data_IF_291983545332
#
_entry.id   IF_291983545332
#
_cell.length_a   1.000
_cell.length_b   1.000
_cell.length_c   1.000
_cell.angle_alpha   90.00
_cell.angle_beta   90.00
_cell.angle_gamma   90.00
#
_symmetry.space_group_name_H-M   'P 1'
#
loop_
_entity.id
_entity.type
_entity.pdbx_description
1 polymer ?
#
# COMPACT_ATOMS: atom_id res chain seq x y z
N UNK A 1 -14.80 -19.54 2.24
CA UNK A 1 -16.77 -18.56 2.58
C UNK A 1 -16.86 -19.80 3.84
N UNK A 2 -16.86 -20.86 4.38
CA UNK A 2 -17.48 -21.51 5.23
C UNK A 2 -16.84 -21.29 6.65
N UNK A 3 -15.33 -20.85 6.09
CA UNK A 3 -14.92 -19.92 7.67
C UNK A 3 -15.32 -17.94 7.81
N UNK A 4 -16.35 -17.82 7.31
CA UNK A 4 -16.50 -16.47 7.64
C UNK A 4 -18.38 -16.87 8.92
N UNK A 5 -17.85 -16.08 10.05
CA UNK A 5 -18.49 -16.18 10.95
C UNK A 5 -19.58 -15.21 11.25
N UNK A 6 -19.70 -14.30 10.38
CA UNK A 6 -20.89 -13.69 10.01
C UNK A 6 -22.36 -13.89 9.91
N UNK A 7 -22.90 -13.86 10.56
CA UNK A 7 -24.44 -14.76 9.76
C UNK A 7 -24.74 -14.00 8.29
N UNK A 8 -24.80 -12.83 7.76
CA UNK A 8 -24.63 -12.22 6.73
C UNK A 8 -24.07 -12.54 5.68
N UNK A 9 -24.67 -13.85 5.03
CA UNK A 9 -23.65 -14.51 4.13
C UNK A 9 -23.66 -13.20 2.61
N UNK A 10 -24.26 -11.96 2.44
CA UNK A 10 -24.30 -11.48 1.61
C UNK A 10 -23.19 -10.39 1.33
N UNK A 11 -22.24 -10.49 2.89
CA UNK A 11 -20.87 -9.55 2.77
C UNK A 11 -19.74 -10.57 2.04
N UNK A 12 -19.03 -10.14 1.52
CA UNK A 12 -18.06 -11.08 1.40
C UNK A 12 -16.44 -10.45 2.18
N UNK A 13 -15.89 -11.27 2.49
CA UNK A 13 -14.34 -11.05 3.13
C UNK A 13 -13.46 -10.19 2.06
N UNK A 14 -12.85 -9.02 2.06
CA UNK A 14 -11.38 -8.46 1.36
C UNK A 14 -10.58 -10.02 0.82
N UNK A 15 -10.13 -9.56 -0.54
CA UNK A 15 -9.01 -10.68 -0.83
C UNK A 15 -7.78 -10.67 -0.04
N UNK A 16 -7.99 -9.63 0.79
CA UNK A 16 -6.77 -9.21 1.54
C UNK A 16 -6.32 -9.51 2.85
N UNK A 17 -7.90 -10.32 2.97
CA UNK A 17 -7.88 -10.59 4.84
C UNK A 17 -7.12 -11.78 5.26
N UNK A 18 -6.59 -12.45 3.92
CA UNK A 18 -5.36 -13.33 3.87
C UNK A 18 -3.84 -13.00 4.20
N UNK A 19 -3.97 -11.71 3.75
CA UNK A 19 -2.72 -10.61 4.53
C UNK A 19 -2.34 -11.01 5.38
N UNK A 20 -3.29 -9.90 5.71
CA UNK A 20 -3.99 -9.77 7.60
C UNK A 20 -3.67 -10.65 8.38
N UNK A 21 -4.09 -11.43 7.96
CA UNK A 21 -3.71 -13.31 8.60
C UNK A 21 -2.36 -13.51 8.94
N UNK A 22 -1.64 -13.38 7.95
CA UNK A 22 -0.08 -13.71 7.79
C UNK A 22 1.15 -12.84 9.13
N UNK A 23 0.21 -12.05 9.49
CA UNK A 23 1.19 -11.04 10.29
C UNK A 23 0.98 -11.89 11.72
N UNK A 24 2.52 -11.67 12.65
CA UNK A 24 2.66 -12.06 13.82
C UNK A 24 2.35 -11.19 14.89
N UNK A 25 1.56 -9.88 14.35
CA UNK A 25 1.01 -8.61 15.79
C UNK A 25 -0.08 -8.96 15.98
N UNK A 26 -0.50 -7.86 16.97
CA UNK A 26 -2.31 -7.43 17.13
C UNK A 26 -2.95 -6.77 16.20
N UNK A 27 -2.13 -5.63 15.77
CA UNK A 27 -2.67 -4.87 14.74
C UNK A 27 -1.98 -4.74 13.50
N UNK A 28 -2.25 -4.88 12.03
CA UNK A 28 -1.92 -4.73 10.92
C UNK A 28 -2.68 -3.79 10.41
N UNK A 29 -1.63 -2.36 9.58
CA UNK A 29 -2.37 -1.75 8.73
C UNK A 29 -1.93 -1.78 7.29
N UNK A 30 -3.06 -1.64 6.88
CA UNK A 30 -2.32 -1.63 4.80
C UNK A 30 -3.41 -0.35 4.38
N UNK A 31 -2.01 -0.45 3.89
CA UNK A 31 -2.90 1.36 2.97
C UNK A 31 -2.20 1.59 1.45
N UNK A 32 -2.22 2.55 0.62
CA UNK A 32 -1.71 2.50 -0.57
C UNK A 32 -1.71 4.35 -0.65
N UNK A 33 -0.55 4.67 0.04
CA UNK A 33 0.08 6.19 0.19
C UNK A 33 0.12 6.76 -0.95
N UNK A 34 0.32 7.94 -1.82
CA UNK A 34 1.10 8.92 -2.85
C UNK A 34 2.42 8.43 -2.83
N UNK A 35 3.12 8.45 -1.98
CA UNK A 35 4.29 8.54 -1.67
C UNK A 35 4.95 7.40 -1.37
N UNK A 36 4.27 6.03 -1.03
CA UNK A 36 4.63 4.75 -0.86
C UNK A 36 4.20 4.42 -2.52
N UNK A 37 3.56 4.41 -3.28
CA UNK A 37 3.19 4.13 -4.68
C UNK A 37 4.27 4.46 -5.54
N UNK A 38 4.43 5.87 -5.40
CA UNK A 38 5.71 6.91 -6.14
C UNK A 38 7.06 6.18 -5.84
N UNK A 39 7.39 5.39 -4.71
CA UNK A 39 8.15 4.12 -4.79
C UNK A 39 8.06 2.79 -5.40
N UNK A 40 7.10 2.14 -5.27
CA UNK A 40 6.87 0.60 -5.60
C UNK A 40 6.04 0.60 -7.28
N UNK A 41 5.87 1.69 -7.66
CA UNK A 41 5.87 1.77 -9.05
C UNK A 41 6.63 2.05 -9.54
N UNK A 42 7.68 2.79 -9.17
CA UNK A 42 9.13 3.28 -10.15
C UNK A 42 10.18 2.33 -10.56
N UNK A 43 10.91 2.58 -11.17
CA UNK A 43 12.24 1.33 -12.08
C UNK A 43 12.73 1.16 -11.03
N UNK A 44 13.99 0.37 -10.74
CA UNK A 44 14.84 0.26 -9.71
C UNK A 44 13.86 0.13 -8.30
N UNK A 45 13.30 0.39 -8.18
CA UNK A 45 12.13 0.53 -6.96
C UNK A 45 12.78 -0.46 -5.76
N UNK A 46 13.22 -1.88 -6.17
CA UNK A 46 13.31 -2.56 -5.23
C UNK A 46 14.58 -2.61 -4.28
N UNK A 47 15.75 -1.75 -5.35
CA UNK A 47 17.22 -1.56 -4.85
C UNK A 47 17.12 -0.16 -4.38
N UNK A 48 15.93 0.60 -4.78
CA UNK A 48 16.07 1.53 -3.88
C UNK A 48 15.14 1.60 -2.57
N UNK A 49 14.19 0.74 -2.72
CA UNK A 49 14.29 0.52 -1.19
C UNK A 49 15.00 -0.20 -0.08
N UNK A 50 15.79 -1.37 -0.70
CA UNK A 50 16.95 -1.32 0.25
C UNK A 50 17.76 -0.44 0.96
N UNK A 51 18.16 0.03 -0.38
CA UNK A 51 18.96 1.33 -0.18
C UNK A 51 18.22 2.39 1.16
N UNK A 52 17.43 2.95 1.10
CA UNK A 52 16.54 3.56 1.93
C UNK A 52 16.23 3.19 3.41
N UNK A 53 15.59 2.45 2.85
CA UNK A 53 14.54 1.57 4.23
C UNK A 53 15.36 0.03 5.04
N UNK A 54 16.70 -0.37 4.77
CA UNK A 54 16.91 -1.27 4.90
C UNK A 54 16.36 -2.32 4.87
N UNK A 55 17.12 -3.73 5.37
CA UNK A 55 16.62 -4.98 5.85
C UNK A 55 15.76 -4.68 6.61
N UNK A 56 14.70 -4.06 7.23
CA UNK A 56 13.45 -4.02 8.28
C UNK A 56 12.30 -3.67 7.51
N UNK A 57 12.55 -3.89 6.13
CA UNK A 57 10.86 -3.69 5.50
C UNK A 57 11.60 -5.03 4.25
N UNK A 58 10.06 -5.89 4.35
CA UNK A 58 10.26 -7.03 3.07
C UNK A 58 10.03 -6.05 1.63
N UNK A 59 10.24 -6.89 0.81
CA UNK A 59 10.10 -6.50 -0.20
C UNK A 59 9.12 -7.58 -1.08
N UNK A 60 8.26 -7.20 -1.74
CA UNK A 60 7.30 -8.40 -2.33
C UNK A 60 7.32 -7.91 -3.80
N UNK A 61 8.12 -8.91 -4.99
CA UNK A 61 7.39 -8.98 -5.74
C UNK A 61 6.57 -8.29 -6.73
N UNK A 62 5.90 -7.62 -7.70
CA UNK A 62 4.52 -7.72 -8.41
C UNK A 62 3.95 -9.32 -8.79
N UNK A 63 2.94 -9.28 -8.24
CA UNK A 63 1.81 -10.81 -8.53
C UNK A 63 0.70 -10.50 -8.29
N UNK A 64 0.02 -11.76 -8.83
CA UNK A 64 -1.41 -11.37 -8.87
C UNK A 64 -2.20 -11.58 -7.64
N UNK A 65 -3.23 -10.65 -7.05
CA UNK A 65 -3.36 -10.24 -5.91
C UNK A 65 -4.50 -11.56 -5.88
N UNK A 66 -4.73 -11.63 -4.19
CA UNK A 66 -5.64 -12.89 -3.56
C UNK A 66 -4.47 -13.97 -3.31
N UNK A 67 -5.06 -15.12 -3.10
CA UNK A 67 -4.05 -16.44 -2.64
C UNK A 67 -2.64 -16.33 -3.36
N UNK A 68 -2.90 -16.09 -4.58
CA UNK A 68 -1.10 -15.88 -5.53
C UNK A 68 -0.14 -15.33 -4.35
N UNK A 69 -0.49 -14.55 -4.02
CA UNK A 69 0.45 -12.87 -2.79
C UNK A 69 0.12 -13.41 -1.70
N UNK A 70 -0.74 -14.06 -1.16
CA UNK A 70 -0.36 -14.01 -0.19
C UNK A 70 0.79 -15.41 0.74
N UNK A 71 -0.16 -16.63 -0.53
CA UNK A 71 1.22 -17.58 -0.25
C UNK A 71 3.03 -17.31 -0.24
N UNK A 72 2.85 -15.81 -1.56
CA UNK A 72 3.94 -15.75 -1.81
C UNK A 72 4.59 -14.90 -0.71
N UNK A 73 3.88 -13.92 0.30
CA UNK A 73 4.04 -13.08 1.13
C UNK A 73 4.26 -14.58 2.49
N UNK A 74 3.65 -15.26 2.68
CA UNK A 74 4.12 -16.57 3.86
C UNK A 74 5.45 -17.08 3.46
N UNK A 75 5.71 -17.21 2.31
CA UNK A 75 6.90 -18.27 2.00
C UNK A 75 8.15 -16.93 2.53
N UNK A 76 7.75 -15.64 2.10
CA UNK A 76 8.97 -14.98 2.09
C UNK A 76 9.26 -14.35 3.26
N UNK A 77 8.00 -14.38 4.47
CA UNK A 77 7.77 -13.84 5.59
C UNK A 77 8.69 -14.51 6.39
N UNK A 78 8.55 -16.16 6.55
CA UNK A 78 8.99 -17.02 6.72
C UNK A 78 10.41 -16.93 6.97
N UNK A 79 10.88 -17.03 5.55
CA UNK A 79 12.25 -17.06 5.22
C UNK A 79 13.00 -16.17 5.68
N UNK A 80 12.07 -14.63 5.74
CA UNK A 80 13.25 -13.46 6.73
C UNK A 80 12.97 -13.37 7.96
N UNK A 81 12.22 -14.44 8.33
CA UNK A 81 12.33 -14.67 10.12
C UNK A 81 13.08 -16.18 10.59
N UNK A 82 13.46 -16.70 9.60
CA UNK A 82 14.52 -17.57 9.87
C UNK A 82 16.13 -16.96 9.58
N UNK A 83 16.28 -16.16 8.50
CA UNK A 83 17.11 -15.14 8.40
C UNK A 83 17.43 -14.10 9.08
N UNK A 84 16.36 -13.58 9.91
CA UNK A 84 16.50 -12.58 11.02
C UNK A 84 16.58 -12.70 12.44
N UNK A 85 15.80 -13.54 12.75
CA UNK A 85 15.08 -14.35 13.54
C UNK A 85 14.09 -13.25 14.82
N UNK A 86 13.85 -12.76 13.52
CA UNK A 86 12.34 -11.73 14.06
C UNK A 86 11.07 -12.16 12.78
N UNK A 87 9.94 -11.66 13.24
CA UNK A 87 8.31 -11.00 12.38
C UNK A 87 8.95 -10.25 11.55
N UNK A 88 8.14 -10.42 10.84
CA UNK A 88 8.26 -8.78 9.49
C UNK A 88 7.05 -7.90 10.30
N UNK A 89 7.57 -6.89 10.24
CA UNK A 89 6.54 -5.61 10.69
C UNK A 89 6.69 -4.61 9.85
N UNK A 90 6.96 -4.42 8.60
CA UNK A 90 6.91 -3.79 7.15
C UNK A 90 7.10 -4.72 6.43
N UNK A 91 6.04 -4.34 5.38
CA UNK A 91 6.32 -4.94 4.03
C UNK A 91 5.83 -4.03 2.41
N UNK A 92 6.86 -4.03 1.69
CA UNK A 92 6.19 -3.52 0.66
C UNK A 92 5.73 -4.72 -0.44
N UNK A 93 4.60 -4.04 -1.46
CA UNK A 93 4.30 -4.53 -2.36
C UNK A 93 4.54 -3.64 -3.52
N UNK A 94 4.79 -4.39 -4.64
CA UNK A 94 5.64 -3.85 -5.82
C UNK A 94 4.02 -3.50 -6.21
N UNK A 95 4.03 -2.11 -7.14
CA UNK A 95 3.00 -1.65 -7.53
C UNK A 95 1.88 -1.55 -6.98
N UNK A 96 1.54 -1.64 -5.14
CA UNK A 96 0.57 -1.85 -4.64
C UNK A 96 0.37 -0.85 -3.98
N UNK A 97 1.48 -1.17 -2.73
CA UNK A 97 1.19 -0.42 -0.91
C UNK A 97 2.23 -1.02 0.00
N UNK A 98 1.42 -0.74 0.94
CA UNK A 98 2.53 -1.06 2.65
C UNK A 98 1.60 -2.05 3.81
N UNK A 99 2.11 -2.62 3.86
CA UNK A 99 1.60 -3.47 5.50
C UNK A 99 2.81 -2.57 6.81
N UNK A 100 2.22 -2.59 7.63
CA UNK A 100 2.58 -2.16 8.44
C UNK A 100 2.00 -2.91 9.84
N UNK A 101 2.93 -3.63 10.38
CA UNK A 101 2.17 -4.66 11.41
C UNK A 101 2.62 -4.32 12.76
N UNK A 102 2.15 -4.05 14.07
CA UNK A 102 2.82 -3.97 15.31
C UNK A 102 2.07 -4.18 16.28
N UNK A 103 1.97 -4.47 17.69
CA UNK A 103 1.35 -4.64 18.92
C UNK A 103 0.64 -3.55 19.76
N UNK A 104 0.78 -2.28 19.04
CA UNK A 104 0.24 -0.66 19.59
C UNK A 104 -0.20 -0.17 18.58
N UNK A 105 -1.10 0.49 18.51
CA UNK A 105 -1.37 1.37 17.43
C UNK A 105 -0.41 2.43 17.32
N UNK A 106 0.47 3.02 18.59
CA UNK A 106 1.72 4.40 18.34
C UNK A 106 2.67 3.76 17.97
N UNK A 107 3.10 2.45 17.71
CA UNK A 107 4.16 1.32 17.47
C UNK A 107 4.09 1.58 15.65
N UNK A 108 2.52 0.91 15.03
CA UNK A 108 2.38 1.89 13.76
C UNK A 108 2.58 2.62 13.16
N UNK A 109 2.25 3.71 13.99
CA UNK A 109 2.57 5.10 13.84
C UNK A 109 3.85 4.89 13.36
N UNK A 110 5.15 4.93 14.71
CA UNK A 110 6.33 5.15 14.62
C UNK A 110 6.89 4.40 13.40
N UNK A 111 6.40 3.18 13.12
CA UNK A 111 7.15 2.75 12.13
C UNK A 111 6.72 3.11 10.58
N UNK A 112 5.01 3.70 10.59
CA UNK A 112 4.43 4.35 8.82
C UNK A 112 5.45 5.61 9.02
N UNK A 113 5.21 6.60 9.64
CA UNK A 113 6.01 7.46 9.97
C UNK A 113 7.67 7.84 9.44
N UNK A 114 8.03 6.50 10.05
CA UNK A 114 9.67 6.35 9.72
C UNK A 114 10.10 5.91 8.26
N UNK A 115 9.22 5.18 8.07
CA UNK A 115 8.79 5.02 6.31
C UNK A 115 8.52 6.44 5.36
N UNK A 116 7.81 6.97 6.30
CA UNK A 116 7.29 8.04 5.15
C UNK A 116 8.24 9.39 4.97
N UNK A 117 8.79 9.02 5.88
CA UNK A 117 9.72 10.68 5.99
C UNK A 117 11.16 9.98 5.62
N UNK A 118 11.64 8.91 5.18
CA UNK A 118 13.00 8.53 4.60
C UNK A 118 12.09 8.66 3.11
N UNK A 119 11.45 8.62 2.96
CA UNK A 119 10.89 8.89 1.58
C UNK A 119 10.59 10.25 1.15
N UNK A 120 9.86 10.99 1.91
CA UNK A 120 9.92 12.18 1.81
C UNK A 120 11.57 13.19 1.11
N UNK A 121 12.45 12.77 2.08
CA UNK A 121 13.49 12.94 1.80
C UNK A 121 14.24 12.72 0.49
N UNK A 122 13.27 12.21 -0.09
CA UNK A 122 13.82 11.63 -1.82
C UNK A 122 12.68 12.24 -2.71
N UNK A 123 12.13 13.18 -2.46
CA UNK A 123 10.91 13.86 -3.37
C UNK A 123 11.77 15.30 -3.57
N UNK A 124 12.19 14.99 -5.30
CA UNK A 124 12.87 16.63 -5.72
C UNK A 124 12.05 17.47 -6.02
N UNK A 125 10.85 17.08 -6.47
CA UNK A 125 9.78 18.42 -7.04
C UNK A 125 8.20 17.44 -6.78
N UNK A 126 7.46 18.57 -6.02
CA UNK A 126 5.89 18.18 -5.48
C UNK A 126 5.58 18.23 -6.66
N UNK A 127 4.46 17.58 -6.97
CA UNK A 127 3.41 18.50 -7.78
C UNK A 127 2.48 19.38 -7.19
N UNK A 128 2.12 21.07 -8.53
CA UNK A 128 1.56 21.66 -8.44
C UNK A 128 0.03 21.23 -7.85
N UNK A 129 -0.63 21.44 -6.61
CA UNK A 129 -1.78 20.98 -6.49
C UNK A 129 -2.58 22.43 -6.27
N UNK A 130 -2.22 23.47 -6.48
CA UNK A 130 -2.83 24.75 -6.63
C UNK A 130 -4.29 24.84 -7.59
N UNK A 131 -5.37 25.05 -6.98
CA UNK A 131 -6.37 25.05 -7.63
C UNK A 131 -6.21 25.76 -9.04
N UNK A 132 -6.56 24.78 -10.21
CA UNK A 132 -6.69 24.91 -11.09
C UNK A 132 -7.68 26.24 -11.81
N UNK A 133 -7.24 27.02 -12.86
CA UNK A 133 -8.10 28.28 -13.17
C UNK A 133 -9.70 27.83 -13.52
N UNK A 134 -10.45 28.60 -13.15
CA UNK A 134 -11.94 28.46 -12.83
C UNK A 134 -12.07 28.17 -14.96
N UNK A 135 -11.62 28.36 -15.70
CA UNK A 135 -11.97 28.25 -17.01
C UNK A 135 -11.51 26.97 -17.23
N UNK A 136 -10.46 26.13 -16.83
CA UNK A 136 -9.69 25.25 -17.20
C UNK A 136 -10.77 24.01 -16.50
N UNK A 137 -10.84 24.59 -15.09
CA UNK A 137 -11.89 23.34 -14.67
C UNK A 137 -13.42 23.51 -15.36
N UNK A 138 -14.08 24.60 -16.37
CA UNK A 138 -14.95 24.90 -16.95
C UNK A 138 -14.98 23.68 -18.14
N UNK A 139 -13.56 23.82 -18.73
CA UNK A 139 -13.40 23.24 -19.94
C UNK A 139 -13.12 21.54 -19.50
N UNK A 140 -12.64 21.60 -18.44
CA UNK A 140 -12.66 19.85 -18.16
C UNK A 140 -13.36 19.36 -17.67
N UNK A 141 -14.72 20.17 -17.01
CA UNK A 141 -16.18 19.32 -17.08
C UNK A 141 -16.73 19.13 -17.94
N UNK A 142 -17.00 20.23 -19.13
CA UNK A 142 -17.57 20.09 -20.38
C UNK A 142 -16.82 18.75 -21.26
N UNK A 143 -15.91 18.75 -21.54
CA UNK A 143 -15.02 17.73 -22.30
C UNK A 143 -15.51 16.18 -21.38
N UNK A 144 -15.35 16.41 -20.06
CA UNK A 144 -15.38 14.63 -19.61
C UNK A 144 -17.35 14.56 -19.85
N UNK A 145 -18.23 15.39 -19.35
CA UNK A 145 -19.70 15.52 -18.95
C UNK A 145 -19.74 15.32 -20.88
N UNK A 146 -19.24 15.26 -21.87
CA UNK A 146 -19.34 14.94 -22.95
C UNK A 146 -19.41 13.85 -23.65
N UNK A 147 -17.58 13.24 -23.10
CA UNK A 147 -17.38 12.00 -22.97
C UNK A 147 -17.92 11.01 -22.55
N UNK A 148 -18.75 11.07 -21.05
CA UNK A 148 -18.98 9.72 -20.48
C UNK A 148 -20.63 10.32 -20.99
N UNK A 149 -21.10 11.43 -21.78
CA UNK A 149 -23.11 11.24 -21.58
C UNK A 149 -23.33 11.48 -20.32
N UNK A 150 -22.96 11.80 -19.30
CA UNK A 150 -23.67 12.25 -17.95
C UNK A 150 -22.92 13.62 -17.65
N UNK A 151 -23.23 14.21 -17.04
CA UNK A 151 -23.24 15.33 -15.92
C UNK A 151 -21.88 15.05 -14.88
N UNK A 152 -20.94 15.65 -14.71
CA UNK A 152 -19.61 15.44 -14.41
C UNK A 152 -19.05 16.96 -13.49
N UNK A 153 -18.20 17.08 -12.17
CA UNK A 153 -17.81 17.44 -11.52
C UNK A 153 -16.70 17.51 -11.38
N UNK A 154 -16.12 18.46 -11.68
CA UNK A 154 -14.63 18.55 -11.52
C UNK A 154 -14.12 19.43 -10.23
N UNK A 155 -13.72 18.62 -9.01
CA UNK A 155 -13.34 19.26 -8.11
C UNK A 155 -12.00 19.96 -7.63
#
# INVERSE_FOLDING_TARGET
MAAVTDADKTKRPSVEALLHNLFAYTYVLHVHPTLVNGLTCGKGAKELSEQLLGKDVLWIDICKPGYTLARICYEKMNAYKEEYGKDVQVLLLQNHGIFVAANTVEEIGVLFDGVISKLEKQVKRTADVSDAVTSEKEQATEKLSRLLGHAVEVV
#
